data_IF_114789488835
#
_entry.id   IF_114789488835
#
_cell.length_a   1.000
_cell.length_b   1.000
_cell.length_c   1.000
_cell.angle_alpha   90.00
_cell.angle_beta   90.00
_cell.angle_gamma   90.00
#
_symmetry.space_group_name_H-M   'P 1'
#
loop_
_entity.id
_entity.type
_entity.pdbx_description
1 polymer ?
#
# COMPACT_ATOMS: atom_id res chain seq x y z
N UNK A 1 -12.24 -0.29 2.98
CA UNK A 1 -11.12 0.71 3.97
C UNK A 1 -11.59 0.47 5.75
N UNK A 2 -12.55 0.91 5.83
CA UNK A 2 -13.09 0.45 7.52
C UNK A 2 -12.93 -0.96 8.44
N UNK A 3 -13.70 -2.01 7.21
CA UNK A 3 -13.62 -3.37 6.97
C UNK A 3 -12.30 -4.23 7.50
N UNK A 4 -11.63 -3.11 6.19
CA UNK A 4 -9.93 -4.03 6.75
C UNK A 4 -9.28 -3.12 7.71
N UNK A 5 -9.18 -2.25 8.34
CA UNK A 5 -9.06 -1.41 9.74
C UNK A 5 -9.48 -2.63 10.82
N UNK A 6 -10.49 -2.35 10.77
CA UNK A 6 -11.03 -3.13 11.77
C UNK A 6 -10.87 -5.07 11.88
N UNK A 7 -11.14 -5.77 10.80
CA UNK A 7 -9.97 -6.45 10.79
C UNK A 7 -8.95 -6.89 11.25
N UNK A 8 -7.62 -6.20 10.25
CA UNK A 8 -6.58 -6.17 10.98
C UNK A 8 -5.98 -5.56 12.37
N UNK A 9 -6.44 -4.43 13.28
CA UNK A 9 -6.47 -3.95 14.27
C UNK A 9 -7.20 -3.74 15.11
N UNK A 10 -7.88 -4.90 15.14
CA UNK A 10 -9.27 -4.53 16.36
C UNK A 10 -9.14 -4.38 17.50
N UNK A 11 -7.32 -5.03 18.17
CA UNK A 11 -6.85 -5.01 19.27
C UNK A 11 -5.90 -4.11 19.41
N UNK A 12 -5.58 -2.74 19.02
CA UNK A 12 -4.95 -2.07 18.89
C UNK A 12 -5.11 -0.88 19.62
N UNK A 13 -4.58 0.02 20.61
CA UNK A 13 -5.76 1.04 21.23
C UNK A 13 -5.04 2.59 20.89
N UNK A 14 -4.16 2.25 19.45
CA UNK A 14 -4.03 3.37 18.75
C UNK A 14 -4.81 2.93 17.40
N UNK A 15 -5.97 2.85 17.31
CA UNK A 15 -6.47 2.69 15.77
C UNK A 15 -6.54 4.06 15.15
N UNK A 16 -6.15 5.39 15.38
CA UNK A 16 -6.06 6.52 14.84
C UNK A 16 -4.65 6.73 13.77
N UNK A 17 -3.45 5.51 13.98
CA UNK A 17 -2.03 5.82 13.93
C UNK A 17 -2.38 4.31 12.75
N UNK A 18 -2.94 3.56 13.44
CA UNK A 18 -2.60 2.46 12.14
C UNK A 18 -2.75 2.49 10.95
N UNK A 19 -3.56 3.96 9.84
CA UNK A 19 -3.39 3.73 8.60
C UNK A 19 -2.60 4.06 8.01
N UNK A 20 -1.61 4.88 8.97
CA UNK A 20 -0.25 6.27 8.38
C UNK A 20 0.93 4.75 8.27
N UNK A 21 0.76 3.43 9.02
CA UNK A 21 1.70 2.22 9.62
C UNK A 21 1.25 1.25 8.45
N UNK A 22 -0.09 1.26 8.23
CA UNK A 22 0.01 -0.10 7.08
C UNK A 22 0.78 -0.33 6.01
N UNK A 23 1.30 -1.48 5.73
CA UNK A 23 2.29 -1.36 4.44
C UNK A 23 1.54 -1.05 2.96
N UNK A 24 1.88 -0.31 2.10
CA UNK A 24 1.02 -0.11 1.18
C UNK A 24 2.17 -0.74 0.28
N UNK A 25 1.55 -2.07 -0.61
CA UNK A 25 2.43 -2.36 -1.66
C UNK A 25 1.88 -1.61 -3.11
N UNK A 26 2.59 -1.00 -3.65
CA UNK A 26 2.63 -0.25 -4.69
C UNK A 26 3.41 -1.01 -6.29
N UNK A 27 2.83 -0.63 -7.27
CA UNK A 27 3.61 -1.21 -8.65
C UNK A 27 2.82 -2.02 -9.44
N UNK A 28 3.83 -3.40 -9.93
CA UNK A 28 3.52 -4.58 -10.65
C UNK A 28 3.99 -5.73 -10.13
N UNK A 29 3.81 -6.60 -10.12
CA UNK A 29 4.09 -7.80 -9.50
C UNK A 29 5.69 -8.14 -9.74
N UNK A 30 6.56 -7.79 -10.50
CA UNK A 30 7.62 -8.37 -10.82
C UNK A 30 8.33 -6.67 -10.40
N UNK A 31 7.89 -5.60 -10.02
CA UNK A 31 8.11 -3.98 -9.97
C UNK A 31 7.27 -3.23 -8.77
N UNK A 32 7.30 -3.79 -7.66
CA UNK A 32 6.82 -3.27 -6.67
C UNK A 32 7.32 -2.41 -5.65
N UNK A 33 6.55 -1.58 -4.72
CA UNK A 33 7.30 -1.20 -3.72
C UNK A 33 7.00 -1.43 -2.36
N UNK A 34 7.50 -1.75 -1.49
CA UNK A 34 6.47 -1.85 0.43
C UNK A 34 6.92 -0.67 1.16
N UNK A 35 6.41 0.08 1.06
CA UNK A 35 6.70 1.00 2.25
C UNK A 35 5.54 1.53 3.48
N UNK A 36 5.35 1.84 4.24
CA UNK A 36 4.31 2.36 5.14
C UNK A 36 3.70 3.66 4.17
N UNK A 37 2.02 3.32 4.99
CA UNK A 37 0.76 4.39 3.76
C UNK A 37 1.67 5.77 3.69
N UNK A 38 1.72 6.27 4.89
CA UNK A 38 1.95 7.66 5.08
C UNK A 38 3.34 8.09 4.45
N UNK A 39 4.51 7.16 4.52
CA UNK A 39 6.18 7.33 3.88
C UNK A 39 5.53 7.20 1.93
N UNK A 40 4.96 6.45 1.73
CA UNK A 40 5.02 6.22 0.90
C UNK A 40 3.91 7.57 -0.20
N UNK A 41 3.11 7.85 0.27
CA UNK A 41 2.01 9.41 0.27
C UNK A 41 3.12 10.77 0.38
N UNK A 42 3.92 10.42 1.39
CA UNK A 42 4.85 11.42 1.12
C UNK A 42 5.75 11.59 -0.08
N UNK A 43 6.52 10.52 -0.53
CA UNK A 43 6.95 10.07 -1.27
C UNK A 43 6.24 10.86 -2.58
N UNK A 44 5.06 10.52 -2.83
CA UNK A 44 4.37 10.72 -4.10
C UNK A 44 3.62 12.27 -4.06
N UNK A 45 3.21 12.58 -2.76
CA UNK A 45 1.88 13.47 -2.81
C UNK A 45 2.56 14.51 -1.56
N UNK A 46 3.66 15.19 -1.40
CA UNK A 46 4.27 15.94 0.03
C UNK A 46 3.55 16.45 0.69
N UNK A 47 2.67 17.25 -0.34
CA UNK A 47 2.32 18.48 0.51
C UNK A 47 0.49 18.18 0.19
N UNK A 48 -0.08 17.33 0.25
CA UNK A 48 -1.34 17.22 -0.15
C UNK A 48 -1.92 16.23 0.79
N UNK A 49 -1.21 15.28 0.64
CA UNK A 49 -1.61 13.56 1.31
C UNK A 49 -1.33 13.74 2.92
N UNK A 50 -0.61 14.17 3.99
CA UNK A 50 -0.57 13.81 5.20
C UNK A 50 -1.95 14.55 5.78
N UNK A 51 -2.41 15.95 5.22
CA UNK A 51 -3.84 16.71 5.21
C UNK A 51 -5.01 15.56 5.06
N UNK A 52 -5.09 14.90 3.44
CA UNK A 52 -5.81 13.84 3.25
C UNK A 52 -6.25 12.57 4.27
N UNK A 53 -4.32 11.94 4.45
CA UNK A 53 -4.76 11.18 5.38
C UNK A 53 -4.94 11.13 6.63
N UNK A 54 -4.72 12.62 7.06
CA UNK A 54 -4.91 12.84 8.85
C UNK A 54 -6.53 12.98 9.05
N UNK A 55 -7.33 13.59 7.91
CA UNK A 55 -8.75 14.27 8.17
C UNK A 55 -9.87 12.92 7.32
N UNK A 56 -8.98 11.67 6.66
CA UNK A 56 -9.51 10.25 6.73
C UNK A 56 -9.86 9.63 8.37
N UNK A 57 -8.17 9.58 8.43
CA UNK A 57 -7.87 9.15 10.16
C UNK A 57 -9.38 9.55 11.06
N UNK A 58 -9.52 10.91 11.09
CA UNK A 58 -10.32 11.60 12.72
C UNK A 58 -11.90 11.32 12.02
N UNK A 59 -11.93 11.40 10.38
CA UNK A 59 -13.33 10.82 10.17
C UNK A 59 -13.95 9.29 10.52
N UNK A 60 -12.94 8.77 10.03
CA UNK A 60 -12.98 6.99 10.46
C UNK A 60 -12.76 6.79 11.82
N UNK A 61 -11.87 7.34 12.92
CA UNK A 61 -12.16 7.27 14.25
C UNK A 61 -13.54 7.76 15.15
N UNK A 62 -13.79 8.70 14.59
CA UNK A 62 -14.84 9.43 15.19
C UNK A 62 -16.16 9.17 15.18
N UNK A 63 -16.10 8.61 14.19
CA UNK A 63 -17.63 8.44 13.32
C UNK A 63 -17.92 9.83 12.72
N UNK A 64 -17.41 10.90 13.29
CA UNK A 64 -18.26 12.12 12.47
C UNK A 64 -17.80 13.12 11.99
N UNK A 65 -18.59 13.63 10.56
CA UNK A 65 -17.60 14.52 9.63
C UNK A 65 -16.27 15.25 10.37
N UNK A 66 -15.24 15.31 9.26
CA UNK A 66 -14.37 16.18 9.55
C UNK A 66 -14.11 17.05 8.69
N UNK A 67 -13.60 18.51 8.92
CA UNK A 67 -13.57 19.14 8.00
C UNK A 67 -12.52 19.78 8.11
N UNK A 68 -11.80 20.50 6.99
CA UNK A 68 -9.84 20.82 6.95
C UNK A 68 -10.10 21.64 5.67
N UNK A 69 -8.92 22.86 5.85
CA UNK A 69 -8.80 23.75 4.95
C UNK A 69 -7.01 23.69 4.60
N UNK A 70 -7.03 23.57 3.61
CA UNK A 70 -5.27 23.38 3.32
C UNK A 70 -4.99 24.98 3.45
N UNK A 71 -3.37 25.24 2.81
CA UNK A 71 -3.00 26.21 2.75
C UNK A 71 -3.40 26.92 1.41
N UNK A 72 -2.89 26.40 0.50
CA UNK A 72 -4.06 26.97 -0.78
C UNK A 72 -5.52 27.51 -0.42
N UNK A 73 -6.36 27.23 0.26
CA UNK A 73 -7.28 27.45 0.79
C UNK A 73 -8.45 26.65 0.73
N UNK A 74 -8.25 25.38 -0.21
CA UNK A 74 -8.99 24.20 -0.89
C UNK A 74 -9.49 24.01 0.30
N UNK A 75 -11.38 23.11 0.47
CA UNK A 75 -11.55 22.87 1.64
C UNK A 75 -12.14 21.82 1.35
N UNK A 76 -11.79 21.07 2.53
CA UNK A 76 -11.88 19.35 2.15
C UNK A 76 -12.89 18.92 2.99
N UNK A 77 -13.87 18.21 3.39
CA UNK A 77 -14.45 17.32 3.97
C UNK A 77 -15.02 15.84 4.26
N UNK A 78 -14.35 14.84 4.84
CA UNK A 78 -14.82 13.57 4.79
C UNK A 78 -15.72 13.10 5.97
N UNK A 79 -16.60 12.61 5.48
CA UNK A 79 -17.75 11.82 6.75
C UNK A 79 -18.21 10.49 5.79
N UNK A 80 -18.18 9.48 7.21
CA UNK A 80 -18.81 8.17 6.65
C UNK A 80 -20.68 8.37 6.13
N UNK A 81 -20.84 8.12 5.13
CA UNK A 81 -22.35 7.96 4.93
C UNK A 81 -23.39 6.93 5.68
N UNK A 82 -24.57 6.95 6.04
CA UNK A 82 -25.26 5.87 6.95
C UNK A 82 -25.21 4.50 5.91
N UNK A 83 -24.79 4.75 5.11
CA UNK A 83 -24.63 3.52 4.07
C UNK A 83 -23.58 2.53 3.97
N UNK A 84 -22.91 3.21 4.85
CA UNK A 84 -21.16 2.79 5.04
C UNK A 84 -20.02 3.17 4.05
N UNK A 85 -20.33 3.63 2.81
CA UNK A 85 -19.54 4.47 2.05
C UNK A 85 -19.13 5.53 2.43
N UNK A 86 -17.72 6.11 2.32
CA UNK A 86 -17.00 7.24 2.75
C UNK A 86 -17.49 8.38 1.52
N UNK A 87 -17.51 9.42 2.47
CA UNK A 87 -17.51 10.39 1.27
C UNK A 87 -16.13 11.86 1.65
N UNK A 88 -15.83 11.89 0.44
CA UNK A 88 -14.96 13.39 0.30
C UNK A 88 -15.58 14.41 -0.41
N UNK A 89 -15.82 15.59 0.04
CA UNK A 89 -16.29 16.68 -0.63
C UNK A 89 -14.85 17.47 -0.50
N UNK A 90 -14.75 18.09 -2.17
CA UNK A 90 -13.51 18.94 -2.13
C UNK A 90 -14.37 20.25 -2.72
N UNK A 91 -13.65 21.22 -2.20
CA UNK A 91 -13.72 23.13 -3.16
C UNK A 91 -12.63 23.27 -3.22
N UNK A 92 -12.24 23.73 -4.42
CA UNK A 92 -10.52 23.78 -4.58
C UNK A 92 -10.72 24.39 -6.03
N UNK A 93 -9.36 24.54 -6.71
CA UNK A 93 -8.81 24.60 -8.22
C UNK A 93 -9.38 22.90 -8.64
N UNK A 94 -9.79 23.21 -10.33
CA UNK A 94 -9.57 21.77 -10.68
C UNK A 94 -8.30 20.90 -10.40
N UNK A 95 -7.18 21.57 -10.38
CA UNK A 95 -5.83 20.93 -10.16
C UNK A 95 -5.65 20.36 -8.67
N UNK A 96 -6.04 20.99 -7.43
CA UNK A 96 -6.22 20.48 -6.42
C UNK A 96 -7.38 19.42 -6.10
N UNK A 97 -8.67 19.50 -6.87
CA UNK A 97 -9.66 18.64 -6.51
C UNK A 97 -9.07 16.79 -7.12
N UNK A 98 -8.40 17.31 -8.47
CA UNK A 98 -7.62 15.50 -8.91
C UNK A 98 -6.15 15.34 -7.55
N UNK A 99 -5.39 15.92 -7.43
CA UNK A 99 -4.57 15.65 -6.55
C UNK A 99 -5.55 15.39 -5.44
N UNK A 100 -6.11 15.37 -4.37
CA UNK A 100 -7.10 14.99 -3.76
C UNK A 100 -7.41 13.56 -4.02
N UNK A 101 -8.27 13.66 -5.29
CA UNK A 101 -8.87 12.57 -5.71
C UNK A 101 -7.89 11.30 -5.52
N UNK A 102 -6.92 11.54 -6.59
CA UNK A 102 -5.72 10.81 -6.73
C UNK A 102 -5.39 10.25 -5.46
N UNK A 103 -4.75 10.59 -4.03
CA UNK A 103 -4.06 10.32 -2.92
C UNK A 103 -5.53 9.78 -2.20
N UNK A 104 -6.83 9.99 -2.55
CA UNK A 104 -7.90 9.45 -2.02
C UNK A 104 -7.55 7.62 -2.53
N UNK A 105 -7.82 8.02 -3.82
CA UNK A 105 -7.84 6.41 -4.54
C UNK A 105 -6.91 6.08 -3.99
N UNK A 106 -5.85 6.23 -3.71
CA UNK A 106 -4.43 5.57 -3.71
C UNK A 106 -4.52 5.13 -1.96
N UNK A 107 -4.94 5.65 -0.82
CA UNK A 107 -5.08 5.50 0.32
C UNK A 107 -5.99 4.35 0.17
N UNK A 108 -7.44 4.75 -0.49
CA UNK A 108 -8.38 3.27 -0.41
C UNK A 108 -7.91 1.81 -1.04
N UNK A 109 -7.32 1.74 -2.04
CA UNK A 109 -6.93 0.98 -2.36
C UNK A 109 -5.85 0.23 -1.75
N UNK A 110 -4.76 0.76 -1.30
CA UNK A 110 -3.68 0.29 -0.51
C UNK A 110 -4.37 -0.02 1.11
N UNK A 111 -5.84 -0.04 1.35
CA UNK A 111 -6.54 -0.29 2.94
C UNK A 111 -7.15 -1.54 2.19
N UNK A 112 -7.30 -2.52 1.08
CA UNK A 112 -8.16 -3.40 0.66
C UNK A 112 -7.74 -4.52 1.16
N UNK A 113 -8.94 -5.29 1.39
CA UNK A 113 -8.78 -7.00 1.93
C UNK A 113 -8.74 -7.89 0.66
N UNK A 114 -7.63 -8.59 0.57
CA UNK A 114 -8.04 -9.37 -0.52
C UNK A 114 -8.94 -10.65 -0.09
N UNK A 115 -9.94 -10.51 -1.61
CA UNK A 115 -11.00 -11.34 -1.66
C UNK A 115 -10.43 -13.07 -1.63
N UNK A 116 -9.30 -13.11 -1.58
CA UNK A 116 -8.59 -14.75 -1.99
C UNK A 116 -7.64 -15.15 -1.10
N UNK A 117 -7.60 -16.24 -0.62
CA UNK A 117 -6.55 -16.88 0.02
C UNK A 117 -5.39 -17.46 -0.26
N UNK A 118 -4.12 -16.85 -0.36
CA UNK A 118 -3.06 -17.37 -0.49
C UNK A 118 -2.20 -16.76 -2.51
N UNK A 119 -3.35 -16.06 -2.31
CA UNK A 119 -2.68 -15.41 -3.71
C UNK A 119 -2.71 -14.00 -3.66
N UNK A 120 -2.31 -13.67 -4.40
CA UNK A 120 -1.38 -11.97 -4.42
C UNK A 120 -2.49 -11.01 -5.12
N UNK A 121 -3.27 -10.05 -4.87
CA UNK A 121 -4.09 -9.37 -6.45
C UNK A 121 -3.83 -8.09 -6.53
N UNK A 122 -3.88 -7.80 -7.70
CA UNK A 122 -3.43 -6.40 -8.16
C UNK A 122 -5.07 -5.79 -7.49
N UNK A 123 -4.98 -4.75 -7.05
CA UNK A 123 -5.95 -3.68 -7.07
C UNK A 123 -6.01 -2.15 -8.32
N UNK A 124 -6.71 -2.27 -8.94
CA UNK A 124 -6.44 -1.12 -9.95
C UNK A 124 -7.30 -0.06 -9.73
N UNK A 125 -7.19 1.07 -9.26
CA UNK A 125 -8.44 2.53 -9.42
C UNK A 125 -9.30 2.67 -10.41
N UNK A 126 -10.12 2.82 -10.38
CA UNK A 126 -10.47 3.32 -11.86
C UNK A 126 -11.51 4.25 -11.17
N UNK A 127 -11.95 5.29 -12.61
CA UNK A 127 -13.12 6.33 -12.64
C UNK A 127 -14.00 5.48 -12.48
N UNK A 128 -14.93 5.50 -11.59
CA UNK A 128 -16.40 5.15 -11.69
C UNK A 128 -17.14 6.16 -11.95
N UNK A 129 -18.24 6.15 -13.29
CA UNK A 129 -18.83 6.88 -13.51
C UNK A 129 -20.19 7.37 -12.62
N UNK A 130 -19.95 8.61 -12.46
CA UNK A 130 -21.16 9.70 -12.31
C UNK A 130 -21.40 10.75 -12.99
N UNK A 131 -22.00 11.04 -13.93
CA UNK A 131 -21.67 12.82 -13.91
C UNK A 131 -22.90 13.73 -13.78
N UNK A 132 -22.98 13.95 -12.16
CA UNK A 132 -24.58 13.90 -11.58
C UNK A 132 -24.11 15.54 -11.62
N UNK A 133 -24.42 16.80 -12.45
CA UNK A 133 -24.93 18.24 -11.26
C UNK A 133 -24.85 17.59 -10.40
N UNK A 134 -24.67 17.95 -9.05
CA UNK A 134 -25.19 18.15 -8.08
C UNK A 134 -26.47 19.26 -7.97
N UNK A 135 -27.44 19.34 -7.57
CA UNK A 135 -28.88 20.12 -7.48
C UNK A 135 -28.04 21.50 -6.92
N UNK A 136 -27.25 21.87 -5.87
CA UNK A 136 -26.55 22.75 -5.27
C UNK A 136 -24.97 23.54 -5.91
N UNK A 137 -25.70 24.66 -6.96
CA UNK A 137 -24.88 25.37 -7.48
C UNK A 137 -24.25 25.43 -8.83
N UNK A 138 -23.68 25.98 -9.19
CA UNK A 138 -23.36 25.70 -10.89
C UNK A 138 -22.67 25.00 -11.48
N UNK A 139 -21.14 24.38 -10.31
CA UNK A 139 -20.14 23.85 -10.99
C UNK A 139 -19.90 22.88 -10.11
N UNK A 140 -20.92 22.13 -9.10
CA UNK A 140 -20.46 20.81 -8.49
C UNK A 140 -21.24 19.43 -9.09
N UNK A 141 -19.68 18.24 -9.00
CA UNK A 141 -19.78 17.00 -9.31
C UNK A 141 -19.56 16.34 -8.05
N UNK A 142 -20.33 14.98 -8.32
CA UNK A 142 -19.97 14.09 -7.85
C UNK A 142 -18.68 12.87 -8.40
N UNK A 143 -18.70 12.00 -7.97
CA UNK A 143 -17.40 11.03 -8.77
C UNK A 143 -17.70 9.50 -7.94
N UNK A 144 -18.04 8.65 -8.51
CA UNK A 144 -17.50 7.38 -7.31
C UNK A 144 -15.58 7.39 -8.10
N UNK A 145 -15.33 6.14 -7.05
CA UNK A 145 -14.25 5.67 -7.19
C UNK A 145 -14.34 4.12 -7.02
N UNK A 146 -14.20 3.57 -8.48
CA UNK A 146 -14.26 2.39 -8.24
C UNK A 146 -12.69 1.37 -8.30
N UNK A 147 -12.28 0.28 -7.89
CA UNK A 147 -11.88 -0.45 -7.84
C UNK A 147 -12.41 -2.11 -8.21
N UNK A 148 -10.83 -2.39 -9.63
CA UNK A 148 -11.04 -3.90 -10.20
C UNK A 148 -9.30 -4.47 -8.98
N UNK A 149 -10.21 -6.03 -8.70
CA UNK A 149 -9.53 -6.78 -8.35
C UNK A 149 -9.43 -8.16 -9.03
N UNK A 150 -8.30 -8.11 -9.14
CA UNK A 150 -7.44 -9.30 -10.09
C UNK A 150 -6.61 -10.07 -9.58
N UNK A 151 -7.08 -11.56 -9.39
CA UNK A 151 -6.02 -12.16 -8.57
C UNK A 151 -4.68 -12.61 -9.63
N UNK A 152 -4.02 -12.70 -9.17
CA UNK A 152 -2.11 -13.06 -10.15
C UNK A 152 -2.68 -14.57 -10.00
N UNK A 153 -2.85 -14.90 -11.25
CA UNK A 153 -2.80 -16.17 -11.48
C UNK A 153 -1.31 -16.47 -12.13
N UNK A 154 -1.06 -16.02 -12.60
CA UNK A 154 0.71 -16.58 -13.25
C UNK A 154 1.79 -16.96 -12.10
N UNK A 155 2.49 -18.11 -12.87
CA UNK A 155 2.97 -18.55 -11.59
C UNK A 155 4.40 -18.53 -11.22
N UNK A 156 4.62 -18.95 -10.05
CA UNK A 156 5.48 -18.05 -9.18
C UNK A 156 6.83 -18.02 -9.78
N UNK A 157 7.24 -18.79 -10.71
CA UNK A 157 8.44 -18.56 -11.46
C UNK A 157 9.02 -17.87 -12.14
N UNK A 158 8.33 -16.69 -12.39
CA UNK A 158 8.52 -15.44 -12.98
C UNK A 158 9.96 -14.85 -12.26
N UNK A 159 10.78 -14.14 -13.14
CA UNK A 159 11.05 -13.10 -12.65
C UNK A 159 10.41 -11.90 -11.51
N UNK A 160 10.75 -11.47 -10.78
CA UNK A 160 10.27 -10.29 -9.35
C UNK A 160 9.60 -10.57 -8.62
N UNK A 161 9.06 -12.09 -8.86
CA UNK A 161 8.05 -12.96 -8.17
C UNK A 161 8.18 -13.60 -6.73
N UNK A 162 9.74 -13.42 -6.31
CA UNK A 162 9.89 -14.36 -5.29
C UNK A 162 9.68 -13.80 -3.66
N UNK A 163 9.62 -12.40 -3.81
CA UNK A 163 8.46 -12.05 -2.86
C UNK A 163 7.29 -12.03 -2.31
N UNK A 164 6.43 -13.12 -2.65
CA UNK A 164 4.83 -12.53 -2.53
C UNK A 164 4.98 -13.77 -1.36
N UNK A 165 5.80 -14.35 -0.76
CA UNK A 165 5.96 -14.98 0.57
C UNK A 165 6.07 -14.15 1.52
N UNK A 166 6.43 -13.22 2.07
CA UNK A 166 6.42 -12.15 2.81
C UNK A 166 5.23 -11.78 3.08
N UNK A 167 4.53 -12.02 2.34
CA UNK A 167 3.03 -11.47 2.88
C UNK A 167 1.68 -12.66 2.59
N UNK A 168 0.64 -12.95 3.69
CA UNK A 168 -0.12 -14.04 3.50
C UNK A 168 -1.30 -13.64 2.19
N UNK A 169 -1.64 -12.80 2.36
CA UNK A 169 -2.65 -12.66 1.31
C UNK A 169 -1.76 -10.78 0.82
N UNK A 170 -1.40 -10.56 -0.05
CA UNK A 170 -1.36 -8.90 -0.20
C UNK A 170 -1.85 -8.28 -1.29
N UNK A 171 -2.01 -7.31 -1.37
CA UNK A 171 -3.10 -7.03 -2.78
C UNK A 171 -1.52 -5.63 -2.71
N UNK A 172 -1.43 -5.68 -4.20
CA UNK A 172 -0.78 -5.12 -5.08
C UNK A 172 -1.60 -3.63 -5.82
N UNK A 173 -1.80 -2.64 -4.67
CA UNK A 173 -2.18 -1.59 -6.08
C UNK A 173 -1.32 -1.00 -7.23
N UNK A 174 -1.94 -0.56 -8.40
CA UNK A 174 -1.35 -0.56 -9.43
C UNK A 174 -2.01 0.93 -9.62
N UNK A 175 -1.48 1.68 -11.15
CA UNK A 175 -1.22 3.10 -11.47
C UNK A 175 -0.88 3.81 -10.73
N UNK A 176 -0.47 3.71 -9.63
CA UNK A 176 0.49 4.82 -9.35
C UNK A 176 1.81 4.83 -9.24
N UNK A 177 3.00 5.78 -9.19
CA UNK A 177 4.49 5.83 -9.72
C UNK A 177 4.86 5.31 -8.63
N UNK A 178 6.01 4.44 -8.93
CA UNK A 178 7.08 4.20 -7.67
C UNK A 178 8.25 4.83 -7.83
N UNK A 179 9.57 4.56 -7.41
CA UNK A 179 10.59 5.25 -8.01
C UNK A 179 11.52 3.62 -9.24
N UNK A 180 11.82 4.92 -10.01
CA UNK A 180 12.76 4.44 -11.19
C UNK A 180 13.94 3.28 -10.27
N UNK A 181 13.86 2.34 -10.54
CA UNK A 181 15.32 1.33 -10.32
C UNK A 181 16.27 1.59 -10.75
N UNK A 182 17.61 2.13 -10.85
CA UNK A 182 19.02 2.37 -11.75
C UNK A 182 19.13 1.15 -12.31
N UNK A 183 18.91 0.10 -12.06
CA UNK A 183 19.16 -1.19 -13.21
C UNK A 183 18.46 -2.46 -12.92
N UNK A 184 17.57 -3.02 -13.90
CA UNK A 184 17.24 -4.32 -14.15
C UNK A 184 15.73 -4.18 -13.91
N UNK A 185 14.50 -4.25 -14.89
CA UNK A 185 12.96 -4.31 -14.86
C UNK A 185 12.59 -6.03 -14.27
N UNK A 186 11.91 -6.53 -13.76
CA UNK A 186 11.77 -7.48 -13.18
C UNK A 186 12.42 -7.66 -11.73
N UNK A 187 12.83 -7.12 -10.94
CA UNK A 187 13.84 -6.99 -9.91
C UNK A 187 12.85 -7.24 -8.57
N UNK A 188 11.58 -7.52 -8.38
CA UNK A 188 10.96 -7.86 -7.48
C UNK A 188 9.77 -6.41 -6.60
N UNK A 189 10.67 -6.70 -5.53
CA UNK A 189 9.97 -5.83 -3.97
C UNK A 189 11.51 -4.80 -4.07
N UNK A 190 11.05 -3.55 -4.09
CA UNK A 190 12.04 -2.97 -3.13
C UNK A 190 10.96 -2.45 -1.54
N UNK A 191 12.04 -2.49 -0.79
CA UNK A 191 11.73 -2.17 0.86
C UNK A 191 12.91 -1.78 1.62
N UNK A 192 12.30 -0.89 2.68
CA UNK A 192 13.46 -0.81 3.54
C UNK A 192 14.09 -1.89 4.23
N UNK A 193 15.23 -2.29 4.41
CA UNK A 193 16.09 -3.19 4.81
C UNK A 193 15.18 -3.48 6.53
N UNK A 194 15.15 -2.87 6.99
CA UNK A 194 14.58 -3.15 8.15
C UNK A 194 12.93 -3.86 8.23
N UNK A 195 12.11 -3.36 7.55
CA UNK A 195 11.15 -4.07 6.90
C UNK A 195 11.12 -5.48 6.10
N UNK A 196 11.94 -5.73 5.46
CA UNK A 196 12.40 -7.21 5.66
C UNK A 196 12.64 -7.93 6.37
N UNK A 197 13.57 -7.37 7.30
CA UNK A 197 14.00 -7.89 8.24
C UNK A 197 12.86 -8.39 9.21
N UNK A 198 12.18 -7.44 8.96
CA UNK A 198 11.29 -7.77 10.47
C UNK A 198 9.88 -8.36 9.82
N UNK A 199 9.75 -8.58 8.61
CA UNK A 199 9.03 -9.68 7.37
C UNK A 199 9.78 -10.97 7.73
N UNK A 200 11.04 -11.25 7.98
CA UNK A 200 11.71 -12.47 7.86
C UNK A 200 11.48 -13.27 9.13
N UNK A 201 11.32 -12.19 10.05
CA UNK A 201 11.35 -12.73 11.35
C UNK A 201 13.31 -12.42 11.97
N UNK A 202 14.43 -11.87 11.48
CA UNK A 202 15.03 -11.86 11.33
C UNK A 202 15.87 -10.47 11.89
N UNK A 203 16.72 -10.27 12.97
CA UNK A 203 17.18 -8.94 13.35
C UNK A 203 18.32 -8.70 13.02
N UNK A 204 19.24 -9.80 12.32
CA UNK A 204 20.39 -10.28 12.82
C UNK A 204 20.77 -10.41 10.95
N UNK A 205 22.20 -9.88 10.56
CA UNK A 205 22.77 -10.50 9.80
C UNK A 205 23.27 -11.74 9.78
N UNK A 206 23.46 -12.85 9.07
CA UNK A 206 24.32 -13.89 9.22
C UNK A 206 25.45 -14.22 7.78
N UNK A 207 26.77 -14.51 8.21
CA UNK A 207 27.50 -14.98 7.39
C UNK A 207 27.42 -16.54 7.40
N UNK A 208 27.37 -16.55 6.10
CA UNK A 208 27.40 -18.46 5.90
C UNK A 208 28.33 -18.94 4.49
N UNK A 209 29.37 -19.62 4.98
CA UNK A 209 29.43 -19.72 3.42
C UNK A 209 30.20 -18.52 2.66
N UNK A 210 30.28 -17.66 3.29
CA UNK A 210 30.82 -16.05 2.20
C UNK A 210 29.74 -15.71 1.77
N UNK A 211 28.40 -15.81 2.25
CA UNK A 211 26.66 -14.88 1.78
C UNK A 211 26.48 -14.34 3.32
N UNK A 212 25.85 -13.04 2.62
CA UNK A 212 24.56 -12.86 3.73
C UNK A 212 23.47 -12.96 3.84
N UNK A 213 23.11 -13.33 5.21
CA UNK A 213 21.31 -13.70 4.85
C UNK A 213 20.69 -12.78 6.47
N UNK A 214 19.75 -12.71 6.19
CA UNK A 214 18.55 -12.38 6.84
C UNK A 214 17.68 -13.94 7.18
N UNK A 215 17.91 -14.42 8.05
CA UNK A 215 17.18 -15.44 8.58
C UNK A 215 16.35 -15.77 9.66
N UNK A 216 15.04 -16.46 9.72
CA UNK A 216 14.01 -16.66 10.28
C UNK A 216 13.47 -17.60 10.80
N UNK A 217 12.49 -18.32 11.12
CA UNK A 217 11.64 -19.49 11.15
C UNK A 217 11.13 -20.35 9.61
N UNK A 218 11.01 -19.44 8.92
CA UNK A 218 10.14 -19.60 7.98
C UNK A 218 10.66 -19.23 6.20
N UNK A 219 11.51 -17.89 6.76
CA UNK A 219 12.11 -17.41 5.50
C UNK A 219 12.96 -17.23 5.53
N UNK A 220 13.77 -16.65 4.65
CA UNK A 220 14.96 -16.17 4.42
C UNK A 220 15.41 -15.42 3.24
N UNK A 221 16.42 -14.45 3.57
CA UNK A 221 16.90 -13.38 2.65
C UNK A 221 18.26 -13.61 2.42
N UNK A 222 18.63 -14.05 1.16
CA UNK A 222 19.93 -14.16 0.77
C UNK A 222 21.03 -12.70 -0.41
N UNK A 223 21.56 -12.36 0.43
CA UNK A 223 22.13 -11.28 -0.73
C UNK A 223 23.05 -11.78 -1.79
N UNK A 224 22.28 -11.68 -2.82
CA UNK A 224 22.55 -11.77 -4.34
C UNK A 224 23.58 -10.70 -4.97
N UNK A 225 23.69 -9.00 -4.48
CA UNK A 225 24.69 -8.45 -4.88
C UNK A 225 23.95 -6.89 -4.22
N UNK A 226 24.98 -6.20 -4.96
CA UNK A 226 24.66 -4.35 -4.88
C UNK A 226 24.61 -3.79 -5.90
N UNK A 227 23.99 -3.05 -5.89
CA UNK A 227 23.46 -1.95 -7.18
C UNK A 227 23.51 -0.50 -6.89
N UNK A 228 24.09 0.00 -6.53
CA UNK A 228 24.11 1.11 -6.31
C UNK A 228 23.78 1.46 -4.85
N UNK A 229 23.03 1.87 -4.80
CA UNK A 229 22.80 1.50 -2.86
C UNK A 229 21.71 0.87 -2.32
N UNK A 230 21.37 0.15 -3.37
CA UNK A 230 20.71 -1.12 -3.46
C UNK A 230 20.87 -2.47 -3.02
N UNK A 231 20.81 -3.68 -2.18
CA UNK A 231 21.11 -4.51 -1.81
C UNK A 231 20.05 -5.47 -2.75
N UNK A 232 20.19 -6.08 -3.33
CA UNK A 232 19.61 -7.32 -4.34
C UNK A 232 19.37 -8.68 -3.29
N UNK A 233 18.05 -8.72 -3.28
CA UNK A 233 18.07 -9.86 -2.15
C UNK A 233 17.33 -11.28 -2.73
N UNK A 234 17.34 -12.42 -2.75
CA UNK A 234 16.86 -13.57 -2.85
C UNK A 234 16.05 -13.94 -1.92
N UNK A 235 14.20 -13.86 -2.05
CA UNK A 235 14.04 -14.75 -0.98
C UNK A 235 13.98 -16.29 -1.35
N UNK A 236 13.98 -16.91 0.05
CA UNK A 236 13.46 -18.60 0.00
C UNK A 236 12.62 -18.32 1.24
N UNK A 237 11.27 -18.75 1.10
CA UNK A 237 10.27 -18.94 2.00
C UNK A 237 9.59 -20.90 1.64
N UNK A 238 9.73 -21.03 2.69
CA UNK A 238 9.17 -22.43 3.45
C UNK A 238 7.56 -22.36 3.31
N UNK A 239 6.87 -22.80 2.14
CA UNK A 239 5.32 -22.89 2.28
C UNK A 239 4.34 -23.90 3.42
N UNK A 240 5.28 -24.78 3.88
CA UNK A 240 4.43 -26.17 4.42
C UNK A 240 4.75 -25.67 5.86
N UNK A 241 5.47 -24.43 6.25
CA UNK A 241 5.48 -24.13 7.23
C UNK A 241 6.62 -24.72 8.61
N UNK A 242 7.64 -25.34 7.76
CA UNK A 242 8.99 -25.85 8.81
C UNK A 242 9.67 -25.06 8.41
N UNK A 243 10.40 -24.97 9.34
CA UNK A 243 12.13 -24.66 9.35
C UNK A 243 12.85 -24.26 8.23
N UNK A 244 12.91 -23.62 7.97
CA UNK A 244 14.05 -23.13 6.66
C UNK A 244 15.35 -23.17 6.99
N UNK A 245 16.12 -24.16 6.29
CA UNK A 245 17.77 -23.91 6.44
C UNK A 245 18.40 -23.38 5.56
N UNK A 246 19.97 -23.26 5.93
CA UNK A 246 20.79 -22.43 5.21
C UNK A 246 21.07 -23.07 3.61
N UNK A 247 20.88 -24.44 3.87
CA UNK A 247 21.34 -25.21 2.86
C UNK A 247 20.35 -25.15 1.51
N UNK A 248 19.15 -24.61 2.09
CA UNK A 248 17.76 -24.48 0.98
C UNK A 248 18.21 -23.20 -0.22
N UNK A 249 19.60 -22.73 0.32
CA UNK A 249 19.76 -21.55 -0.40
C UNK A 249 20.68 -21.74 -2.04
#
# INVERSE_FOLDING_TARGET
PVGFIRKQFENTDTKQDTLRRVIALTGLMSDAQALPCLEYLKQTWPTIAPFVLDMIIKAVGSGEPATETLPDRTSIKASMRSSGQFELSVKGTPDCIADIAEVFACITASVRSSSSENVVELCTPYRGFIIGKLLEGPKAYQCEVGFEIKPDMEWKNKPGRCWHGLFRNPVVVTGFPIPRRQSVEDTGLEIPLYMAARLTDSLRLYDFHGRLFLKGFLAMLVAMGVIGDTVLWHLYYNPAGDRISYLDA
#
